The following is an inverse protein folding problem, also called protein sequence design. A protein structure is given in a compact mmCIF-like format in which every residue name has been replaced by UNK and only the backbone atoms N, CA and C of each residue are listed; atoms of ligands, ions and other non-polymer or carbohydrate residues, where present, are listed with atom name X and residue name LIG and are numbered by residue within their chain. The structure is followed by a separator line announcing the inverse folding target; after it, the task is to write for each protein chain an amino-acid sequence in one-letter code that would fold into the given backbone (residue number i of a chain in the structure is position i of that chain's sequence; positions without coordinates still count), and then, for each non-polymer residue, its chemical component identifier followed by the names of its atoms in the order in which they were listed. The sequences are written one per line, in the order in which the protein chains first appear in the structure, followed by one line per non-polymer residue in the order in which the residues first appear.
data_IF_647086063128
#
_entry.id   IF_647086063128
#
_cell.length_a   1.000
_cell.length_b   1.000
_cell.length_c   1.000
_cell.angle_alpha   90.00
_cell.angle_beta   90.00
_cell.angle_gamma   90.00
#
_symmetry.space_group_name_H-M   'P 1'
#
loop_
_entity.id
_entity.type
_entity.pdbx_description
1 polymer ?
#
# COMPACT_ATOMS: atom_id res chain seq x y z
N UNK A 1 21.54 -6.21 -7.61
CA UNK A 1 22.01 -6.75 -6.44
C UNK A 1 22.41 -5.77 -5.53
N UNK A 2 23.11 -4.41 -5.95
CA UNK A 2 22.63 -3.57 -4.79
C UNK A 2 21.38 -3.27 -3.67
N UNK A 3 20.29 -3.37 -4.84
CA UNK A 3 19.14 -3.13 -3.52
C UNK A 3 19.21 -4.31 -2.32
N UNK A 4 19.53 -5.71 -2.71
CA UNK A 4 19.69 -6.46 -2.02
C UNK A 4 20.57 -6.62 -0.49
N UNK A 5 21.77 -6.00 -0.97
CA UNK A 5 23.03 -5.89 -0.19
C UNK A 5 22.33 -5.23 0.61
N UNK A 6 22.41 -3.77 0.17
CA UNK A 6 22.63 -2.07 0.37
C UNK A 6 21.27 -1.89 1.51
N UNK A 7 20.04 -2.32 0.84
CA UNK A 7 18.37 -1.83 1.40
C UNK A 7 18.14 -3.15 2.30
N UNK A 8 18.10 -4.60 1.80
CA UNK A 8 17.42 -5.31 2.36
C UNK A 8 18.41 -5.70 3.74
N UNK A 9 19.50 -6.46 3.35
CA UNK A 9 20.62 -6.88 4.59
C UNK A 9 20.35 -5.99 5.74
N UNK A 10 20.93 -4.74 5.66
CA UNK A 10 20.80 -4.15 7.19
C UNK A 10 19.70 -4.25 7.63
N UNK A 11 18.02 -4.14 7.08
CA UNK A 11 16.62 -4.48 7.58
C UNK A 11 16.43 -5.54 8.26
N UNK A 12 17.68 -6.65 7.21
CA UNK A 12 17.24 -8.03 7.98
C UNK A 12 18.18 -8.17 9.47
N UNK A 13 19.36 -7.77 9.19
CA UNK A 13 20.25 -7.91 10.44
C UNK A 13 19.90 -7.15 11.47
N UNK A 14 19.98 -6.01 11.20
CA UNK A 14 19.94 -4.92 12.03
C UNK A 14 18.41 -4.43 12.85
N UNK A 15 17.21 -4.94 11.93
CA UNK A 15 16.20 -4.19 12.30
C UNK A 15 15.79 -2.71 11.71
N UNK A 16 17.03 -2.00 11.19
CA UNK A 16 16.78 -0.73 10.73
C UNK A 16 16.81 -0.62 8.98
N UNK A 17 16.57 0.59 8.55
CA UNK A 17 16.77 1.17 7.22
C UNK A 17 18.51 1.68 6.91
N UNK A 18 18.90 1.26 5.82
CA UNK A 18 20.12 0.93 5.26
C UNK A 18 20.21 3.23 5.74
N UNK A 19 21.34 3.28 6.05
CA UNK A 19 22.15 4.28 6.44
C UNK A 19 22.98 4.71 5.28
N UNK A 20 22.84 5.67 4.04
CA UNK A 20 23.97 6.06 3.43
C UNK A 20 24.17 7.98 3.79
N UNK A 21 25.41 8.53 2.79
CA UNK A 21 25.81 9.88 2.82
C UNK A 21 25.68 10.48 1.37
N UNK A 22 26.11 11.20 1.07
CA UNK A 22 26.23 12.20 0.10
C UNK A 22 24.74 12.33 -0.43
N UNK A 23 24.27 13.22 -1.20
CA UNK A 23 22.80 13.76 -1.87
C UNK A 23 22.57 12.72 -3.08
N UNK A 24 21.21 12.14 -3.55
CA UNK A 24 21.24 12.06 -4.76
C UNK A 24 21.54 12.46 -6.03
N UNK A 25 22.31 11.80 -6.24
CA UNK A 25 22.93 13.00 -7.73
C UNK A 25 22.39 11.94 -8.84
N UNK A 26 21.46 10.92 -8.53
CA UNK A 26 20.79 9.84 -9.84
C UNK A 26 20.09 11.09 -10.86
N UNK A 27 19.94 10.98 -12.17
CA UNK A 27 18.69 11.75 -12.64
C UNK A 27 17.43 11.54 -12.27
N UNK A 28 16.58 12.62 -12.48
CA UNK A 28 14.72 12.62 -12.02
C UNK A 28 14.18 11.25 -12.57
N UNK A 29 13.38 10.20 -11.92
CA UNK A 29 12.93 9.16 -12.77
C UNK A 29 12.67 9.21 -14.26
N UNK A 30 12.07 10.34 -14.35
CA UNK A 30 11.20 10.94 -15.80
C UNK A 30 12.67 11.08 -16.98
N UNK A 31 14.25 11.36 -16.45
CA UNK A 31 14.67 11.74 -17.45
C UNK A 31 15.59 10.51 -17.20
N UNK A 32 15.96 9.82 -16.47
CA UNK A 32 16.41 8.27 -16.55
C UNK A 32 16.34 7.41 -17.63
N UNK A 33 17.56 6.77 -17.98
CA UNK A 33 17.62 5.62 -19.32
C UNK A 33 17.44 4.83 -18.54
N UNK A 34 17.59 4.31 -17.52
CA UNK A 34 17.22 3.12 -16.64
C UNK A 34 15.73 2.92 -16.52
N UNK A 35 14.84 1.92 -16.44
CA UNK A 35 13.88 1.64 -16.04
C UNK A 35 13.61 1.82 -14.15
N UNK A 36 13.04 3.06 -13.82
CA UNK A 36 12.84 3.07 -12.70
C UNK A 36 11.31 2.81 -11.59
N UNK A 37 11.40 1.65 -10.80
CA UNK A 37 10.03 1.75 -10.24
C UNK A 37 8.85 2.82 -10.63
N UNK A 38 7.94 2.97 -9.99
CA UNK A 38 6.65 3.95 -9.95
C UNK A 38 7.20 4.53 -8.86
N UNK A 39 7.62 4.13 -7.75
CA UNK A 39 7.35 4.88 -6.05
C UNK A 39 8.62 6.17 -6.53
N UNK A 40 9.30 5.64 -7.42
CA UNK A 40 10.55 7.09 -7.58
C UNK A 40 9.80 8.16 -7.80
N UNK A 41 8.57 8.06 -8.55
CA UNK A 41 8.09 9.35 -9.16
C UNK A 41 7.36 10.20 -7.95
N UNK A 42 6.94 9.48 -7.01
CA UNK A 42 6.49 10.34 -5.86
C UNK A 42 7.14 10.81 -4.81
N UNK A 43 7.43 11.89 -4.23
CA UNK A 43 8.23 12.42 -3.52
C UNK A 43 7.80 13.05 -1.71
N UNK A 44 8.29 12.30 -1.27
CA UNK A 44 7.50 12.15 0.46
C UNK A 44 7.14 13.79 0.63
N UNK A 45 6.13 14.38 1.07
CA UNK A 45 5.97 15.53 1.83
C UNK A 45 6.69 15.77 2.82
N UNK A 46 6.92 16.96 3.10
CA UNK A 46 7.10 17.31 4.50
C UNK A 46 6.66 18.70 4.77
N UNK A 47 6.78 19.11 6.08
CA UNK A 47 6.49 20.66 6.67
C UNK A 47 7.54 21.25 7.16
N UNK A 48 7.44 22.30 6.84
CA UNK A 48 8.23 23.17 6.86
C UNK A 48 8.15 24.20 8.04
N UNK A 49 7.23 25.02 8.21
CA UNK A 49 6.85 25.95 9.37
C UNK A 49 5.63 25.90 9.47
N UNK A 50 4.40 25.79 8.99
CA UNK A 50 2.82 25.59 9.02
C UNK A 50 2.73 24.69 10.26
N UNK A 51 3.06 23.59 10.62
CA UNK A 51 3.32 22.86 11.91
C UNK A 51 4.97 22.03 11.71
N UNK A 52 5.06 21.94 12.81
CA UNK A 52 6.17 21.07 13.48
C UNK A 52 6.08 19.68 12.64
N UNK A 53 7.50 19.45 12.70
CA UNK A 53 7.33 17.66 12.24
C UNK A 53 7.73 17.10 13.79
N UNK A 54 6.93 16.11 13.95
CA UNK A 54 6.83 15.23 15.16
C UNK A 54 8.09 14.40 15.56
N UNK A 55 8.96 13.97 16.14
CA UNK A 55 10.41 13.23 16.47
C UNK A 55 9.42 11.21 16.65
N UNK A 56 9.34 10.60 16.11
CA UNK A 56 9.75 9.06 15.91
C UNK A 56 9.73 8.24 17.03
N UNK A 57 10.93 8.83 16.92
CA UNK A 57 12.04 8.02 18.69
C UNK A 57 11.88 8.55 19.60
N UNK A 58 11.36 9.99 20.00
CA UNK A 58 11.33 10.24 21.50
C UNK A 58 9.65 10.34 21.49
N UNK A 59 9.23 10.59 20.32
CA UNK A 59 7.41 11.21 20.45
C UNK A 59 6.85 9.81 20.19
N UNK A 60 7.13 8.47 19.77
CA UNK A 60 6.53 7.48 19.12
C UNK A 60 5.73 7.09 19.78
N UNK A 61 5.30 7.10 21.22
CA UNK A 61 3.94 7.03 22.38
C UNK A 61 2.76 7.48 21.87
N UNK A 62 3.26 8.76 20.78
CA UNK A 62 1.77 9.58 20.74
C UNK A 62 1.36 9.17 18.93
N UNK A 63 2.44 8.18 18.66
CA UNK A 63 1.92 7.55 17.09
C UNK A 63 1.57 6.46 16.94
N UNK A 64 0.88 6.32 16.14
CA UNK A 64 0.24 4.69 15.91
C UNK A 64 -0.53 4.19 13.97
N UNK A 65 0.13 2.72 13.90
CA UNK A 65 0.20 2.09 13.02
C UNK A 65 -0.96 1.56 12.92
N UNK A 66 -2.03 1.13 14.32
CA UNK A 66 -3.23 0.72 14.10
C UNK A 66 -4.09 0.95 12.76
N UNK A 67 -4.59 -0.37 12.22
CA UNK A 67 -4.78 -0.22 11.26
C UNK A 67 -6.33 -1.19 11.31
N UNK A 68 -7.07 0.11 10.73
CA UNK A 68 -8.50 -1.03 10.88
C UNK A 68 -9.47 -1.13 9.90
N UNK A 69 -10.32 -2.30 9.64
CA UNK A 69 -10.81 -2.74 8.08
C UNK A 69 -12.21 -3.19 8.70
N UNK A 70 -13.48 -2.78 8.25
CA UNK A 70 -14.33 -2.03 7.89
C UNK A 70 -14.99 -1.65 9.34
N UNK A 71 -14.58 -0.45 9.21
CA UNK A 71 -14.75 0.52 10.22
C UNK A 71 -15.18 1.67 9.75
N UNK A 72 -15.52 1.97 8.43
CA UNK A 72 -16.49 3.37 7.96
C UNK A 72 -17.99 3.27 7.73
N UNK A 73 -18.26 3.32 9.18
CA UNK A 73 -19.81 3.08 9.32
C UNK A 73 -20.28 4.94 9.33
N UNK A 74 -21.68 4.97 9.97
CA UNK A 74 -22.20 6.30 10.17
C UNK A 74 -21.93 6.83 11.53
N UNK A 75 -20.70 7.81 11.33
CA UNK A 75 -20.17 8.64 12.81
C UNK A 75 -20.98 8.83 13.48
N UNK A 76 -22.41 9.18 13.51
CA UNK A 76 -23.77 9.90 14.04
C UNK A 76 -23.97 8.48 15.07
N UNK A 77 -24.19 7.24 15.01
CA UNK A 77 -24.90 6.21 14.86
C UNK A 77 -23.97 5.62 16.17
N UNK A 78 -24.75 5.33 17.02
CA UNK A 78 -24.25 4.66 18.51
C UNK A 78 -24.64 3.20 18.78
N UNK A 79 -24.78 2.64 17.36
CA UNK A 79 -25.37 0.83 17.49
C UNK A 79 -23.96 -0.02 17.69
N UNK A 80 -24.40 -0.95 18.12
CA UNK A 80 -23.12 -2.35 18.18
C UNK A 80 -22.81 -2.72 16.83
N UNK A 81 -23.14 -2.52 16.01
CA UNK A 81 -23.11 -2.61 14.36
C UNK A 81 -21.59 -2.03 14.44
N UNK A 82 -21.43 -1.23 14.72
CA UNK A 82 -19.91 -0.15 14.24
C UNK A 82 -18.88 -1.38 15.11
N UNK A 83 -19.12 -2.32 15.82
CA UNK A 83 -18.50 -3.25 16.68
C UNK A 83 -17.43 -4.34 15.70
N UNK A 84 -18.20 -4.30 14.92
CA UNK A 84 -17.77 -5.64 13.72
C UNK A 84 -16.15 -4.98 12.85
N UNK A 85 -15.31 -4.64 13.30
CA UNK A 85 -14.01 -4.17 12.93
C UNK A 85 -12.60 -5.17 13.05
N UNK A 86 -11.98 -5.20 12.20
CA UNK A 86 -10.68 -6.01 12.57
C UNK A 86 -9.49 -4.55 12.95
N UNK A 87 -8.95 -5.42 13.40
CA UNK A 87 -8.14 -4.61 14.15
C UNK A 87 -6.64 -4.85 14.06
N UNK A 88 -5.30 -4.67 13.11
CA UNK A 88 -4.11 -5.05 13.36
C UNK A 88 -3.08 -4.01 14.39
N UNK A 89 -2.25 -4.00 14.86
CA UNK A 89 -0.84 -3.38 14.95
C UNK A 89 -0.58 -2.40 14.37
N UNK A 90 -0.36 -2.83 12.93
CA UNK A 90 0.48 -2.80 11.56
C UNK A 90 -0.01 -2.73 10.58
N UNK A 91 -0.16 -1.88 9.46
CA UNK A 91 -0.51 -2.34 7.79
C UNK A 91 0.43 -3.12 7.67
N UNK A 92 1.20 -3.54 7.80
CA UNK A 92 2.28 -5.06 7.58
C UNK A 92 2.57 -6.08 7.70
N UNK A 93 2.10 -7.47 6.92
CA UNK A 93 1.52 -8.19 7.64
C UNK A 93 2.81 -9.74 6.76
N UNK A 94 3.56 -10.28 7.91
CA UNK A 94 4.03 -11.69 7.07
C UNK A 94 3.47 -12.07 6.68
N UNK A 95 3.97 -13.55 5.86
CA UNK A 95 2.87 -14.66 4.84
C UNK A 95 2.08 -15.28 5.88
N UNK A 96 2.62 -15.45 7.10
CA UNK A 96 1.93 -16.11 8.29
C UNK A 96 0.72 -15.25 8.32
N UNK A 97 0.56 -14.23 9.27
CA UNK A 97 -0.23 -13.09 9.59
C UNK A 97 -1.30 -13.35 8.11
N UNK A 98 -0.70 -13.00 7.25
CA UNK A 98 -1.65 -13.30 6.27
C UNK A 98 -2.37 -13.74 5.62
N UNK A 99 -2.05 -15.07 5.69
CA UNK A 99 -2.42 -16.56 5.46
C UNK A 99 -3.87 -16.66 6.55
N UNK A 100 -2.88 -16.28 7.66
CA UNK A 100 -3.89 -16.40 8.78
C UNK A 100 -5.38 -15.31 8.92
N UNK A 101 -5.07 -14.19 8.42
CA UNK A 101 -6.03 -12.87 8.11
C UNK A 101 -6.94 -13.41 7.12
N UNK A 102 -6.29 -14.18 5.81
CA UNK A 102 -7.47 -14.74 4.74
C UNK A 102 -8.18 -16.17 5.05
N UNK A 103 -8.24 -16.49 6.23
CA UNK A 103 -8.90 -17.44 7.01
C UNK A 103 -10.18 -17.18 8.05
N UNK A 104 -9.54 -15.94 8.61
CA UNK A 104 -10.76 -15.15 9.51
C UNK A 104 -11.52 -14.51 8.49
N UNK A 105 -11.10 -13.50 7.61
CA UNK A 105 -12.30 -12.81 7.01
C UNK A 105 -13.18 -13.52 5.89
N UNK A 106 -12.63 -14.82 5.32
CA UNK A 106 -13.13 -15.78 4.95
C UNK A 106 -14.09 -15.48 3.68
N UNK A 107 -15.62 -15.03 3.60
CA UNK A 107 -16.16 -14.39 2.49
C UNK A 107 -16.44 -12.88 2.32
N UNK A 108 -15.96 -11.96 2.68
CA UNK A 108 -15.57 -10.95 3.49
C UNK A 108 -14.27 -10.23 2.17
N UNK A 109 -13.65 -11.52 1.62
CA UNK A 109 -12.43 -10.85 0.76
C UNK A 109 -12.60 -11.14 -0.81
N UNK A 110 -12.05 -10.54 -1.55
CA UNK A 110 -12.31 -10.12 -3.17
C UNK A 110 -10.52 -10.75 -3.51
N UNK A 111 -10.38 -11.65 -4.16
CA UNK A 111 -8.96 -11.73 -4.98
C UNK A 111 -9.58 -11.04 -6.30
N UNK A 112 -8.63 -9.89 -6.47
CA UNK A 112 -8.42 -9.23 -7.65
C UNK A 112 -6.98 -9.64 -8.57
N UNK A 113 -6.79 -10.08 -9.52
CA UNK A 113 -6.02 -10.03 -10.42
C UNK A 113 -5.53 -9.03 -11.10
N UNK A 114 -4.31 -8.56 -10.43
CA UNK A 114 -3.72 -7.32 -11.02
C UNK A 114 -2.72 -7.61 -12.30
N UNK A 115 -2.25 -9.06 -12.79
CA UNK A 115 -1.58 -8.95 -14.19
C UNK A 115 -2.55 -8.38 -15.31
N UNK A 116 -1.75 -8.31 -16.21
CA UNK A 116 -2.28 -8.02 -17.25
C UNK A 116 -1.14 -8.71 -18.60
N UNK A 117 -1.98 -9.16 -19.68
CA UNK A 117 -0.59 -10.18 -20.71
C UNK A 117 0.09 -8.93 -21.54
N UNK A 118 1.31 -9.92 -21.74
CA UNK A 118 2.26 -9.23 -22.59
C UNK A 118 1.96 -8.21 -23.98
N UNK A 119 2.04 -7.08 -24.24
CA UNK A 119 1.45 -6.68 -25.62
C UNK A 119 2.57 -7.35 -26.36
N UNK A 120 1.57 -7.96 -27.70
CA UNK A 120 2.14 -8.23 -28.79
C UNK A 120 3.40 -7.51 -29.48
N UNK A 121 3.93 -7.80 -30.44
CA UNK A 121 4.44 -7.18 -31.43
C UNK A 121 3.80 -6.09 -32.10
N UNK A 122 4.25 -4.70 -32.01
CA UNK A 122 3.22 -3.73 -32.50
C UNK A 122 1.57 -3.11 -31.94
N UNK A 123 1.58 -4.01 -30.88
CA UNK A 123 0.46 -3.64 -30.24
C UNK A 123 0.55 -1.93 -29.38
N UNK A 124 0.04 -1.40 -29.29
CA UNK A 124 0.37 -0.16 -28.17
C UNK A 124 0.17 -0.38 -26.92
N UNK A 125 1.45 -0.78 -25.85
CA UNK A 125 1.89 -1.35 -24.61
C UNK A 125 0.76 -0.54 -23.62
N UNK A 126 0.31 0.84 -23.67
CA UNK A 126 -0.28 2.25 -22.95
C UNK A 126 -1.54 1.31 -23.06
N UNK A 127 -2.26 1.45 -24.30
CA UNK A 127 -3.65 0.80 -24.47
C UNK A 127 -3.95 -0.86 -23.58
N UNK A 128 -3.03 -2.04 -23.65
CA UNK A 128 -2.95 -2.83 -22.95
C UNK A 128 -2.98 -2.63 -21.64
N UNK A 129 -2.32 -2.01 -20.83
CA UNK A 129 -2.00 -1.50 -19.43
C UNK A 129 -3.58 -0.74 -19.46
N UNK A 130 -3.80 0.04 -19.85
CA UNK A 130 -5.25 1.25 -19.56
C UNK A 130 -6.74 0.27 -19.68
N UNK A 131 -6.32 -1.16 -20.55
CA UNK A 131 -7.61 -1.98 -20.26
C UNK A 131 -7.53 -2.62 -19.58
N UNK A 132 -6.24 -3.07 -18.94
CA UNK A 132 -6.02 -4.03 -17.89
C UNK A 132 -6.63 -2.88 -16.42
N UNK A 133 -5.85 -1.68 -16.30
CA UNK A 133 -6.77 -1.22 -15.23
C UNK A 133 -8.17 -0.46 -14.88
N UNK A 134 -8.92 -0.35 -16.40
CA UNK A 134 -10.13 -0.33 -16.11
C UNK A 134 -10.72 -1.43 -15.65
N UNK A 135 -10.64 -2.78 -16.40
CA UNK A 135 -11.26 -3.84 -15.72
C UNK A 135 -10.87 -3.98 -14.66
N UNK A 136 -9.76 -4.16 -14.06
CA UNK A 136 -9.82 -4.05 -12.02
C UNK A 136 -10.31 -2.96 -11.59
N UNK A 137 -10.47 -1.88 -12.39
CA UNK A 137 -11.94 -1.25 -11.30
C UNK A 137 -12.95 -1.63 -11.64
N UNK A 138 -13.74 -2.09 -12.56
CA UNK A 138 -14.83 -2.46 -13.02
C UNK A 138 -15.18 -3.85 -12.20
N UNK A 139 -14.38 -4.92 -11.75
CA UNK A 139 -14.64 -5.99 -11.18
C UNK A 139 -15.03 -5.73 -9.31
N UNK A 140 -14.43 -4.87 -8.72
CA UNK A 140 -14.62 -5.07 -7.26
C UNK A 140 -15.79 -3.44 -7.61
N UNK A 141 -16.04 -2.62 -7.70
CA UNK A 141 -17.52 -1.92 -8.16
C UNK A 141 -18.75 -2.60 -8.31
N UNK A 142 -18.77 -3.49 -9.37
CA UNK A 142 -19.76 -4.52 -9.46
C UNK A 142 -20.13 -5.24 -8.24
N UNK A 143 -19.15 -6.09 -7.48
CA UNK A 143 -18.97 -6.71 -6.51
C UNK A 143 -19.34 -6.03 -5.50
N UNK A 144 -18.82 -5.05 -5.01
CA UNK A 144 -19.07 -4.29 -3.67
C UNK A 144 -21.03 -4.02 -3.85
N UNK A 145 -21.45 -3.84 -4.79
CA UNK A 145 -22.75 -3.93 -5.18
C UNK A 145 -24.11 -5.10 -4.91
N UNK A 146 -23.39 -5.90 -5.78
CA UNK A 146 -24.05 -7.42 -5.37
C UNK A 146 -24.06 -7.87 -4.33
N UNK A 147 -22.70 -7.80 -3.73
CA UNK A 147 -23.01 -8.50 -2.19
C UNK A 147 -23.25 -7.23 -1.26
N UNK A 148 -23.65 -7.29 -0.20
CA UNK A 148 -23.64 -6.23 0.75
C UNK A 148 -22.96 -5.86 1.56
N UNK A 149 -21.61 -5.67 0.73
CA UNK A 149 -20.12 -5.51 1.42
C UNK A 149 -19.90 -3.75 0.97
N UNK A 150 -21.16 -3.23 1.12
CA UNK A 150 -20.82 -1.61 1.03
C UNK A 150 -20.25 -1.04 2.38
N UNK A 151 -19.64 -1.77 3.53
CA UNK A 151 -18.59 -1.52 4.59
C UNK A 151 -17.45 -1.55 4.59
N UNK A 152 -16.89 -2.29 3.55
CA UNK A 152 -15.49 -3.08 3.35
C UNK A 152 -14.52 -2.24 2.44
N UNK A 153 -15.21 -1.33 1.84
CA UNK A 153 -13.66 -0.17 0.85
C UNK A 153 -13.33 0.60 2.17
#
# INVERSE_FOLDING_TARGET
MEDLELLLQPMMEDGKEAIGSMGDDAPLAVLSEQNRPLSHYFRQNFSQVTNPPIDPLREGRVMTLTTRFKNLGNILAQDETQSRVYVLSSPILTNGMYTRMMREMRDDVARIDCTFPAPEPGEDAGATLRKALIRIRAKPSRRCRSTNARTSC
#
